data_IF_462008038751
#
_entry.id   IF_462008038751
#
_cell.length_a   1.000
_cell.length_b   1.000
_cell.length_c   1.000
_cell.angle_alpha   90.00
_cell.angle_beta   90.00
_cell.angle_gamma   90.00
#
_symmetry.space_group_name_H-M   'P 1'
#
loop_
_entity.id
_entity.type
_entity.pdbx_description
1 polymer ?
#
# COMPACT_ATOMS: atom_id res chain seq x y z
N UNK A 1 -56.94 2.15 7.57
CA UNK A 1 -55.71 1.53 6.12
C UNK A 1 -55.05 2.21 5.41
N UNK A 2 -55.90 3.64 5.18
CA UNK A 2 -54.88 4.60 3.83
C UNK A 2 -53.70 4.80 4.67
N UNK A 3 -54.10 5.70 5.50
CA UNK A 3 -53.08 6.76 6.32
C UNK A 3 -51.73 5.59 6.63
N UNK A 4 -51.83 4.32 7.25
CA UNK A 4 -50.96 3.60 7.15
C UNK A 4 -49.97 3.42 6.26
N UNK A 5 -50.83 3.11 4.79
CA UNK A 5 -50.02 2.77 3.58
C UNK A 5 -49.33 4.15 2.89
N UNK A 6 -49.88 5.16 3.45
CA UNK A 6 -49.39 5.97 3.09
C UNK A 6 -47.80 6.67 3.36
N UNK A 7 -48.11 6.63 5.16
CA UNK A 7 -46.97 6.38 5.71
C UNK A 7 -45.77 5.66 5.38
N UNK A 8 -45.98 4.34 4.95
CA UNK A 8 -45.24 3.07 4.66
C UNK A 8 -44.52 3.72 3.59
N UNK A 9 -45.28 4.14 2.64
CA UNK A 9 -44.62 4.41 1.08
C UNK A 9 -43.40 5.62 1.34
N UNK A 10 -44.11 6.70 2.34
CA UNK A 10 -43.05 8.03 2.90
C UNK A 10 -41.79 7.65 3.26
N UNK A 11 -41.60 6.48 3.80
CA UNK A 11 -40.64 6.24 4.64
C UNK A 11 -39.71 5.75 3.95
N UNK A 12 -40.57 4.80 3.37
CA UNK A 12 -40.12 3.82 1.78
C UNK A 12 -38.67 4.97 0.94
N UNK A 13 -39.79 5.97 0.98
CA UNK A 13 -39.36 7.04 -0.45
C UNK A 13 -37.80 7.41 0.35
N UNK A 14 -37.78 7.84 1.61
CA UNK A 14 -37.06 8.82 2.05
C UNK A 14 -36.02 7.67 2.56
N UNK A 15 -35.93 6.45 2.75
CA UNK A 15 -34.84 5.39 3.21
C UNK A 15 -34.23 5.04 1.64
N UNK A 16 -35.13 5.06 0.66
CA UNK A 16 -34.15 4.83 -0.59
C UNK A 16 -33.93 6.32 -1.20
N UNK A 17 -33.73 7.29 -1.12
CA UNK A 17 -33.12 8.77 -1.21
C UNK A 17 -32.04 8.84 -0.42
N UNK A 18 -32.04 8.41 0.86
CA UNK A 18 -30.50 7.99 1.79
C UNK A 18 -30.07 7.08 1.38
N UNK A 19 -30.19 6.20 0.92
CA UNK A 19 -29.39 4.74 0.42
C UNK A 19 -28.76 5.35 -0.83
N UNK A 20 -29.62 6.20 -1.51
CA UNK A 20 -29.06 6.73 -2.75
C UNK A 20 -27.75 7.55 -2.49
N UNK A 21 -27.82 8.20 -1.63
CA UNK A 21 -26.44 9.37 -1.31
C UNK A 21 -25.56 8.26 -0.69
N UNK A 22 -25.94 7.61 -0.17
CA UNK A 22 -24.41 6.29 0.87
C UNK A 22 -23.89 5.93 -0.78
N UNK A 23 -24.77 5.28 -1.29
CA UNK A 23 -24.09 4.57 -2.82
C UNK A 23 -23.47 5.59 -3.55
N UNK A 24 -23.80 6.64 -3.79
CA UNK A 24 -23.02 7.67 -4.71
C UNK A 24 -21.89 7.91 -3.70
N UNK A 25 -22.05 8.28 -2.46
CA UNK A 25 -20.57 8.64 -1.57
C UNK A 25 -19.75 7.67 -1.66
N UNK A 26 -20.13 6.08 -1.54
CA UNK A 26 -19.28 5.04 -1.30
C UNK A 26 -18.54 4.83 -2.86
N UNK A 27 -19.37 5.17 -4.02
CA UNK A 27 -18.76 4.82 -5.39
C UNK A 27 -17.80 5.82 -5.20
N UNK A 28 -17.73 6.67 -5.01
CA UNK A 28 -16.44 8.14 -5.20
C UNK A 28 -15.19 7.56 -3.97
N UNK A 29 -15.85 7.08 -3.04
CA UNK A 29 -14.61 6.64 -1.58
C UNK A 29 -13.76 5.17 -2.36
N UNK A 30 -14.40 4.20 -2.94
CA UNK A 30 -13.88 3.14 -3.74
C UNK A 30 -13.36 3.28 -4.89
N UNK A 31 -14.26 4.35 -5.81
CA UNK A 31 -12.79 4.82 -6.71
C UNK A 31 -11.45 5.27 -6.41
N UNK A 32 -11.38 6.34 -5.47
CA UNK A 32 -10.28 6.85 -4.69
C UNK A 32 -9.25 5.30 -4.37
N UNK A 33 -10.03 5.04 -3.83
CA UNK A 33 -9.24 3.27 -3.18
C UNK A 33 -8.74 2.55 -4.09
N UNK A 34 -9.04 2.36 -4.73
CA UNK A 34 -8.88 1.32 -6.53
C UNK A 34 -7.58 2.38 -6.63
N UNK A 35 -7.70 3.92 -6.83
CA UNK A 35 -6.75 4.31 -7.76
C UNK A 35 -5.35 4.66 -6.41
N UNK A 36 -5.99 4.64 -5.35
CA UNK A 36 -4.53 4.51 -4.04
C UNK A 36 -3.51 3.19 -4.12
N UNK A 37 -4.64 1.79 -4.34
CA UNK A 37 -4.26 0.41 -4.33
C UNK A 37 -3.26 0.26 -5.47
N UNK A 38 -3.57 0.35 -6.81
CA UNK A 38 -2.66 0.50 -8.37
C UNK A 38 -1.22 1.33 -8.12
N UNK A 39 -1.93 2.46 -7.01
CA UNK A 39 -0.41 3.27 -7.40
C UNK A 39 0.72 2.18 -6.01
N UNK A 40 0.06 2.27 -5.21
CA UNK A 40 0.67 1.08 -4.16
C UNK A 40 1.50 -0.03 -4.79
N UNK A 41 0.52 -0.98 -5.43
CA UNK A 41 1.35 -1.87 -6.22
C UNK A 41 2.08 -1.36 -7.10
N UNK A 42 2.09 -0.51 -7.81
CA UNK A 42 3.50 -0.03 -8.85
C UNK A 42 4.91 0.64 -8.17
N UNK A 43 4.56 1.01 -7.15
CA UNK A 43 5.55 1.29 -5.74
C UNK A 43 6.37 -0.11 -5.32
N UNK A 44 5.60 -1.47 -5.15
CA UNK A 44 5.61 -2.03 -4.37
C UNK A 44 6.67 -3.27 -5.82
N UNK A 45 6.26 -3.03 -6.02
CA UNK A 45 6.52 -3.65 -7.67
C UNK A 45 8.29 -2.97 -8.16
N UNK A 46 8.04 -1.65 -8.20
CA UNK A 46 9.19 -0.66 -8.27
C UNK A 46 10.31 -1.42 -7.30
N UNK A 47 10.32 -1.18 -5.71
CA UNK A 47 10.65 -1.67 -4.48
C UNK A 47 11.36 -2.89 -4.49
N UNK A 48 10.51 -3.63 -4.77
CA UNK A 48 10.70 -5.71 -5.04
C UNK A 48 12.04 -5.51 -6.18
N UNK A 49 11.42 -4.97 -7.55
CA UNK A 49 12.67 -5.12 -8.19
C UNK A 49 14.12 -4.47 -7.81
N UNK A 50 14.32 -3.14 -7.47
CA UNK A 50 15.19 -2.90 -6.54
C UNK A 50 16.02 -3.87 -5.38
N UNK A 51 14.92 -4.67 -4.19
CA UNK A 51 15.76 -5.61 -3.69
C UNK A 51 16.68 -6.75 -4.44
N UNK A 52 15.79 -7.02 -5.63
CA UNK A 52 16.09 -8.25 -6.25
C UNK A 52 17.62 -7.85 -7.07
N UNK A 53 17.86 -6.52 -7.33
CA UNK A 53 18.96 -6.18 -8.34
C UNK A 53 20.11 -5.55 -7.13
N UNK A 54 19.86 -5.74 -5.97
CA UNK A 54 21.07 -5.40 -4.84
C UNK A 54 21.19 -6.83 -4.33
N UNK A 55 20.35 -7.74 -4.08
CA UNK A 55 20.43 -9.04 -3.73
C UNK A 55 21.39 -10.05 -4.47
N UNK A 56 20.64 -9.71 -5.95
CA UNK A 56 21.67 -10.80 -7.02
C UNK A 56 23.40 -10.06 -7.28
N UNK A 57 22.90 -8.80 -7.54
CA UNK A 57 23.77 -7.71 -7.64
C UNK A 57 24.29 -7.70 -9.54
N UNK A 58 22.51 -8.08 -9.95
CA UNK A 58 22.62 -7.80 -11.48
C UNK A 58 21.45 -6.95 -11.47
N UNK A 59 21.51 -6.34 -12.97
CA UNK A 59 20.52 -5.77 -13.78
C UNK A 59 19.46 -7.13 -14.05
N UNK A 60 18.02 -6.64 -15.02
CA UNK A 60 17.20 -6.90 -15.33
C UNK A 60 17.68 -7.65 -16.81
N UNK A 61 18.57 -7.68 -17.38
CA UNK A 61 19.09 -8.38 -18.33
C UNK A 61 20.19 -9.26 -17.94
N UNK A 62 20.63 -9.45 -16.37
CA UNK A 62 21.48 -10.67 -15.49
C UNK A 62 22.90 -10.04 -15.74
N UNK A 63 23.17 -8.42 -16.29
CA UNK A 63 25.09 -7.88 -16.64
C UNK A 63 24.90 -8.06 -14.78
N UNK A 64 26.10 -7.43 -14.89
CA UNK A 64 26.68 -7.11 -13.34
C UNK A 64 26.68 -5.94 -12.96
N UNK A 65 25.75 -5.06 -11.74
CA UNK A 65 26.24 -3.66 -11.55
C UNK A 65 27.24 -3.70 -11.14
N UNK A 66 27.45 -2.04 -11.67
CA UNK A 66 27.99 -1.35 -11.27
C UNK A 66 28.16 -0.99 -9.75
N UNK A 67 29.67 -0.31 -8.77
CA UNK A 67 28.87 -0.21 -7.84
C UNK A 67 27.84 1.63 -7.28
N UNK A 68 27.82 2.33 -8.20
CA UNK A 68 26.80 3.02 -8.49
C UNK A 68 25.35 2.70 -8.58
N UNK A 69 25.20 1.67 -9.76
CA UNK A 69 24.02 1.13 -10.05
C UNK A 69 23.78 0.30 -9.08
N UNK A 70 24.77 -0.56 -7.99
CA UNK A 70 24.04 -1.36 -6.46
C UNK A 70 23.79 0.02 -5.60
N UNK A 71 23.99 0.60 -5.33
CA UNK A 71 23.55 1.79 -4.65
C UNK A 71 22.62 2.54 -4.48
N UNK A 72 22.56 3.03 -6.52
CA UNK A 72 21.27 3.26 -6.27
C UNK A 72 19.68 2.46 -6.41
N UNK A 73 20.21 1.78 -6.84
CA UNK A 73 19.28 0.32 -6.70
C UNK A 73 18.84 -0.15 -4.97
N UNK A 74 20.14 0.30 -4.29
CA UNK A 74 19.41 0.05 -2.65
C UNK A 74 18.70 1.78 -2.49
N UNK A 75 19.09 2.54 -2.78
CA UNK A 75 18.50 3.69 -2.17
C UNK A 75 17.02 3.06 -2.97
N UNK A 76 16.65 2.71 -3.61
CA UNK A 76 14.81 2.48 -4.46
C UNK A 76 14.66 1.43 -3.82
N UNK A 77 15.17 0.67 -3.62
CA UNK A 77 14.86 -0.34 -2.21
C UNK A 77 13.83 0.12 -1.24
N UNK A 78 14.09 1.36 -0.43
CA UNK A 78 13.76 1.37 0.83
C UNK A 78 13.34 2.85 1.05
N UNK A 79 13.80 3.70 0.00
CA UNK A 79 13.07 5.09 0.05
C UNK A 79 12.05 5.50 -0.41
N UNK A 80 11.25 4.39 -0.61
CA UNK A 80 9.49 4.73 -0.74
C UNK A 80 9.04 3.57 -0.44
N UNK A 81 8.92 3.09 0.67
CA UNK A 81 8.12 2.05 0.81
C UNK A 81 6.72 1.79 1.07
N UNK A 82 5.99 0.76 0.22
CA UNK A 82 4.79 0.63 -0.19
C UNK A 82 3.50 0.87 1.06
N UNK A 83 2.68 1.59 1.15
CA UNK A 83 1.91 2.08 2.10
C UNK A 83 0.62 2.01 1.44
N UNK A 84 -0.25 1.57 1.83
CA UNK A 84 -1.90 1.82 1.63
C UNK A 84 -2.62 2.99 2.12
N UNK A 85 -2.78 3.98 1.65
CA UNK A 85 -3.87 5.13 2.56
C UNK A 85 -5.29 5.26 2.07
N UNK A 86 -5.90 4.58 2.70
CA UNK A 86 -7.38 4.41 3.09
C UNK A 86 -8.08 6.03 2.89
N UNK A 87 -9.00 5.95 1.58
CA UNK A 87 -9.96 7.27 1.48
C UNK A 87 -11.08 7.56 2.83
N UNK A 88 -10.79 8.35 3.69
CA UNK A 88 -11.46 8.68 5.08
C UNK A 88 -12.68 8.62 4.71
N UNK A 89 -14.58 8.30 5.26
CA UNK A 89 -15.20 9.26 5.24
C UNK A 89 -16.55 8.03 5.25
N UNK A 90 -16.93 7.99 4.41
CA UNK A 90 -18.54 7.33 4.17
C UNK A 90 -18.89 5.99 4.64
N UNK A 91 -17.76 4.56 4.89
CA UNK A 91 -18.15 3.56 5.29
C UNK A 91 -18.21 3.86 6.77
N UNK A 92 -17.07 4.70 7.30
CA UNK A 92 -17.25 4.97 8.91
C UNK A 92 -18.60 5.73 9.36
N UNK A 93 -18.72 6.55 8.48
CA UNK A 93 -20.14 6.63 8.97
C UNK A 93 -20.50 5.94 8.73
N UNK A 94 -21.80 5.25 7.58
CA UNK A 94 -22.48 4.20 7.80
C UNK A 94 -22.19 2.95 8.78
N UNK A 95 -20.88 2.62 9.15
CA UNK A 95 -20.98 2.10 10.36
C UNK A 95 -21.40 2.58 11.21
N UNK A 96 -21.15 3.97 11.45
CA UNK A 96 -20.66 4.59 13.09
C UNK A 96 -22.68 5.07 13.31
N UNK A 97 -22.98 5.36 12.44
CA UNK A 97 -24.56 5.10 12.21
C UNK A 97 -25.59 4.17 11.86
N UNK A 98 -25.16 2.96 11.95
CA UNK A 98 -25.79 1.92 11.79
C UNK A 98 -26.40 1.82 10.92
N UNK A 99 -26.08 2.88 9.80
CA UNK A 99 -26.82 2.24 8.31
C UNK A 99 -26.19 0.99 7.72
N UNK A 100 -25.14 0.78 7.85
CA UNK A 100 -24.59 -0.60 7.36
C UNK A 100 -25.49 -1.70 6.84
N UNK A 101 -26.11 -1.93 8.18
CA UNK A 101 -27.17 -2.88 8.42
C UNK A 101 -28.31 -2.77 7.83
N UNK A 102 -28.79 -1.85 7.53
CA UNK A 102 -29.95 -1.43 6.74
C UNK A 102 -29.57 -1.27 5.47
N UNK A 103 -28.72 -1.63 4.81
CA UNK A 103 -28.12 -1.51 3.11
C UNK A 103 -29.08 -2.64 2.12
N UNK A 104 -29.70 -2.49 1.55
CA UNK A 104 -30.89 -3.23 0.86
C UNK A 104 -29.94 -4.56 -0.24
N UNK A 105 -29.18 -4.04 -0.85
CA UNK A 105 -27.79 -4.89 -0.98
C UNK A 105 -27.31 -5.76 -0.43
N UNK A 106 -27.46 -7.03 -0.50
CA UNK A 106 -27.13 -7.97 0.89
C UNK A 106 -25.74 -8.28 0.37
N UNK A 107 -25.33 -8.30 -0.64
CA UNK A 107 -23.82 -8.71 -1.83
C UNK A 107 -23.00 -7.55 -0.97
N UNK A 108 -23.62 -6.20 -1.38
CA UNK A 108 -22.53 -4.84 -1.27
C UNK A 108 -22.33 -5.05 0.37
N UNK A 109 -23.26 -5.19 1.12
CA UNK A 109 -23.14 -5.21 2.84
C UNK A 109 -21.87 -6.57 3.28
N UNK A 110 -22.36 -7.66 2.61
CA UNK A 110 -20.92 -8.27 2.70
C UNK A 110 -19.88 -8.21 2.56
N UNK A 111 -19.12 -7.26 1.03
CA UNK A 111 -18.57 -7.33 0.68
C UNK A 111 -18.03 -6.08 1.52
N UNK A 112 -18.49 -4.98 1.90
CA UNK A 112 -18.30 -3.75 3.43
C UNK A 112 -17.64 -4.41 4.13
N UNK A 113 -18.78 -5.39 4.63
CA UNK A 113 -17.94 -6.46 6.43
C UNK A 113 -16.70 -7.08 5.86
N UNK A 114 -16.74 -7.75 4.66
CA UNK A 114 -15.31 -8.21 4.18
C UNK A 114 -14.28 -7.33 3.65
N UNK A 115 -14.41 -6.08 3.39
CA UNK A 115 -13.14 -4.81 3.06
C UNK A 115 -12.73 -4.58 4.67
N UNK A 116 -13.64 -4.30 5.83
CA UNK A 116 -12.87 -4.23 6.71
C UNK A 116 -11.83 -5.20 7.58
N UNK A 117 -12.10 -6.73 7.00
CA UNK A 117 -11.08 -7.61 7.55
C UNK A 117 -10.15 -7.37 6.67
N UNK A 118 -10.28 -7.73 5.04
CA UNK A 118 -8.94 -7.16 4.35
C UNK A 118 -7.94 -5.87 4.33
N UNK A 119 -8.57 -4.61 5.23
CA UNK A 119 -8.16 -3.66 5.03
C UNK A 119 -7.14 -3.97 6.81
N UNK A 120 -7.49 -4.65 7.40
CA UNK A 120 -6.84 -4.75 8.44
C UNK A 120 -5.54 -6.01 8.02
N UNK A 121 -5.67 -7.38 7.66
CA UNK A 121 -4.61 -7.92 7.00
C UNK A 121 -3.64 -7.30 6.30
N UNK A 122 -4.09 -5.96 5.67
CA UNK A 122 -2.81 -5.40 4.55
C UNK A 122 -2.11 -4.72 5.57
N UNK A 123 -2.87 -3.73 7.03
CA UNK A 123 -2.55 -3.06 7.68
C UNK A 123 -1.17 -4.17 8.50
N UNK A 124 -2.06 -5.29 9.26
CA UNK A 124 -0.83 -6.06 9.60
C UNK A 124 0.52 -6.57 9.06
N UNK A 125 0.35 -6.71 7.51
CA UNK A 125 1.51 -7.27 7.07
C UNK A 125 2.30 -5.89 6.21
N UNK A 126 1.75 -4.69 6.41
CA UNK A 126 2.40 -3.53 6.01
C UNK A 126 3.31 -3.57 7.31
N UNK A 127 2.96 -3.16 8.58
CA UNK A 127 3.25 -3.32 9.84
C UNK A 127 4.58 -3.74 10.35
N UNK A 128 4.38 -5.56 10.06
CA UNK A 128 5.45 -6.44 9.68
C UNK A 128 6.36 -6.27 8.58
N UNK A 129 6.16 -6.04 7.34
CA UNK A 129 7.12 -4.90 6.45
C UNK A 129 7.91 -3.53 6.80
N UNK A 130 7.59 -2.49 7.45
CA UNK A 130 8.03 -1.42 8.18
C UNK A 130 8.93 -2.18 8.69
N UNK A 131 8.69 -3.36 9.93
CA UNK A 131 9.74 -3.74 10.89
C UNK A 131 10.81 -4.49 10.33
N UNK A 132 10.88 -5.33 9.17
CA UNK A 132 12.03 -5.49 8.45
C UNK A 132 12.72 -4.38 7.71
N UNK A 133 11.79 -3.43 7.22
CA UNK A 133 12.31 -1.95 6.72
C UNK A 133 13.37 -1.37 7.79
N UNK A 134 12.80 -1.04 9.05
CA UNK A 134 13.95 -0.53 9.96
C UNK A 134 15.33 -1.22 10.40
N UNK A 135 15.16 -3.08 10.29
CA UNK A 135 16.49 -3.69 10.30
C UNK A 135 17.65 -3.17 9.31
N UNK A 136 17.17 -3.00 8.05
CA UNK A 136 18.05 -2.47 6.90
C UNK A 136 18.71 -1.07 7.37
N UNK A 137 17.55 -0.25 7.55
CA UNK A 137 18.08 1.39 8.27
C UNK A 137 18.63 0.99 8.91
N UNK A 138 18.75 0.69 10.32
CA UNK A 138 19.35 0.06 11.60
C UNK A 138 20.68 -0.35 11.11
N UNK A 139 20.96 -1.70 9.95
CA UNK A 139 22.27 -1.78 9.53
C UNK A 139 22.75 -0.51 8.64
N UNK A 140 22.56 0.20 8.06
CA UNK A 140 22.77 0.92 7.14
C UNK A 140 23.15 2.21 8.02
N UNK A 141 22.45 2.72 8.93
CA UNK A 141 23.01 3.77 10.12
C UNK A 141 24.50 3.35 10.49
N UNK A 142 24.62 1.54 11.14
CA UNK A 142 25.73 1.21 12.25
C UNK A 142 26.80 1.11 11.28
N UNK A 143 26.73 0.70 9.60
CA UNK A 143 27.85 0.41 9.25
C UNK A 143 28.31 1.05 8.01
N UNK A 144 27.49 1.63 7.12
CA UNK A 144 27.50 2.91 6.29
C UNK A 144 28.55 3.93 6.45
N UNK A 145 29.20 4.58 6.02
CA UNK A 145 28.72 6.09 5.92
C UNK A 145 27.88 6.29 5.52
N UNK A 146 26.75 7.04 5.73
CA UNK A 146 25.45 7.45 4.86
C UNK A 146 25.73 8.80 4.41
N UNK A 147 26.42 9.54 4.75
CA UNK A 147 26.79 10.99 3.77
C UNK A 147 27.73 10.35 2.67
N UNK A 148 28.30 9.70 2.47
CA UNK A 148 28.94 8.96 1.38
C UNK A 148 28.36 7.99 0.46
N UNK A 149 27.34 7.52 1.26
CA UNK A 149 26.44 6.63 0.56
C UNK A 149 25.48 7.67 -0.12
N UNK A 150 24.66 8.74 0.30
CA UNK A 150 24.06 9.52 -0.31
C UNK A 150 24.40 10.35 -1.64
N UNK A 151 26.30 10.62 -1.57
CA UNK A 151 26.69 11.57 -1.91
C UNK A 151 27.05 10.43 -3.50
N UNK A 152 27.22 9.54 -3.35
CA UNK A 152 27.91 8.48 -4.21
C UNK A 152 26.49 7.65 -5.14
N UNK A 153 25.09 8.19 -4.42
CA UNK A 153 24.13 7.62 -5.07
C UNK A 153 23.17 8.42 -5.96
N UNK A 154 24.24 9.31 -6.11
CA UNK A 154 24.27 10.97 -6.69
C UNK A 154 22.64 11.86 -6.21
N UNK A 155 22.06 11.62 -5.26
CA UNK A 155 20.91 11.91 -4.69
C UNK A 155 21.27 13.75 -4.17
N UNK A 156 20.59 14.44 -5.31
CA UNK A 156 20.42 15.97 -5.57
C UNK A 156 20.27 16.61 -3.90
N UNK A 157 19.52 16.17 -2.92
CA UNK A 157 18.96 16.40 -1.97
C UNK A 157 20.01 16.75 -0.47
N UNK A 158 21.04 16.04 -0.51
CA UNK A 158 21.76 16.17 0.08
C UNK A 158 23.36 16.90 -0.61
N UNK A 159 23.56 16.88 -1.80
CA UNK A 159 24.53 17.67 -2.46
C UNK A 159 25.27 18.83 -1.93
N UNK A 160 24.14 19.59 -1.12
CA UNK A 160 24.55 20.91 -0.39
C UNK A 160 25.33 20.92 0.78
N UNK A 161 25.83 19.44 1.49
CA UNK A 161 25.90 19.04 2.82
C UNK A 161 27.49 18.85 2.79
N UNK A 162 28.52 19.73 2.12
CA UNK A 162 30.09 19.26 2.32
C UNK A 162 31.30 20.17 3.42
N UNK A 163 32.08 19.25 4.07
CA UNK A 163 32.94 17.73 2.89
C UNK A 163 33.00 16.66 3.74
N UNK A 164 33.91 15.40 3.29
CA UNK A 164 33.71 14.44 2.89
C UNK A 164 34.99 13.95 3.74
N UNK A 165 34.92 13.47 4.54
CA UNK A 165 36.42 12.66 4.94
C UNK A 165 36.11 11.04 5.79
N UNK A 166 34.95 9.97 5.10
CA UNK A 166 34.91 9.20 6.44
C UNK A 166 35.55 7.80 5.09
N UNK A 167 36.26 7.36 5.86
CA UNK A 167 36.80 6.18 4.97
C UNK A 167 36.52 4.91 5.05
N UNK A 168 35.05 4.86 5.58
CA UNK A 168 33.91 3.28 5.05
C UNK A 168 34.13 3.05 3.42
N UNK A 169 33.99 2.08 3.77
CA UNK A 169 33.97 0.90 2.19
C UNK A 169 32.58 0.55 2.25
N UNK A 170 31.63 1.19 1.66
CA UNK A 170 30.29 1.02 1.81
C UNK A 170 29.75 0.05 0.19
N UNK A 171 30.98 -0.15 -0.14
CA UNK A 171 30.44 -0.93 -1.81
C UNK A 171 30.79 -2.57 -1.29
N UNK A 172 31.75 -2.63 -0.25
CA UNK A 172 31.83 -4.08 0.31
C UNK A 172 30.69 -4.22 0.99
N UNK A 173 29.86 -3.68 1.77
CA UNK A 173 28.84 -4.17 2.28
C UNK A 173 27.76 -4.61 1.67
N UNK A 174 28.17 -4.73 0.50
CA UNK A 174 26.74 -5.35 -0.62
C UNK A 174 27.21 -6.76 -0.35
N UNK A 175 28.31 -7.09 -0.29
CA UNK A 175 28.70 -8.44 0.18
C UNK A 175 29.12 -9.10 1.28
N UNK A 176 28.37 -8.36 2.44
CA UNK A 176 28.17 -8.92 3.43
C UNK A 176 26.99 -9.77 3.95
N UNK A 177 26.98 -10.92 4.76
CA UNK A 177 26.24 -11.93 5.27
C UNK A 177 25.09 -11.42 6.00
N UNK A 178 25.33 -10.29 6.88
CA UNK A 178 24.09 -10.04 7.88
C UNK A 178 23.44 -8.80 6.72
N UNK A 179 23.98 -8.54 5.98
CA UNK A 179 23.52 -7.39 4.61
C UNK A 179 22.34 -7.95 4.02
N UNK A 180 22.64 -9.29 3.00
CA UNK A 180 22.08 -10.14 2.61
C UNK A 180 21.06 -10.66 3.34
N UNK A 181 20.94 -11.43 4.57
CA UNK A 181 19.76 -11.76 5.28
C UNK A 181 18.95 -10.66 5.23
N UNK A 182 19.03 -9.59 5.90
CA UNK A 182 18.76 -8.86 6.25
C UNK A 182 17.48 -8.26 5.03
N UNK A 183 18.24 -8.14 4.04
CA UNK A 183 17.68 -7.64 2.44
C UNK A 183 16.56 -8.73 2.30
N UNK A 184 16.86 -9.94 2.44
CA UNK A 184 15.76 -11.31 1.93
C UNK A 184 15.19 -11.31 2.68
N UNK A 185 15.15 -11.37 4.16
CA UNK A 185 13.58 -10.97 4.99
C UNK A 185 12.63 -10.04 4.26
N UNK A 186 13.39 -8.83 4.21
CA UNK A 186 12.93 -7.65 3.42
C UNK A 186 12.24 -7.89 2.22
N UNK A 187 12.74 -8.31 1.25
CA UNK A 187 12.37 -8.90 0.11
C UNK A 187 10.89 -10.10 0.11
N UNK A 188 11.08 -10.85 1.10
CA UNK A 188 10.26 -12.27 1.37
C UNK A 188 8.87 -11.44 1.60
N UNK A 189 8.64 -10.33 2.70
CA UNK A 189 7.98 -9.63 3.18
C UNK A 189 7.27 -8.56 2.47
N UNK A 190 8.06 -7.86 1.63
CA UNK A 190 7.63 -7.38 0.36
C UNK A 190 6.82 -8.15 -0.63
N UNK A 191 7.52 -8.88 -0.98
CA UNK A 191 6.70 -10.10 -1.76
C UNK A 191 5.02 -11.16 -1.79
N UNK A 192 5.59 -11.08 0.03
CA UNK A 192 3.86 -11.46 0.26
C UNK A 192 2.89 -10.07 0.10
N UNK A 193 3.20 -9.08 0.49
CA UNK A 193 2.24 -7.71 -0.28
C UNK A 193 2.16 -7.51 -1.68
N UNK A 194 2.98 -7.66 -2.16
CA UNK A 194 3.04 -7.49 -3.68
C UNK A 194 2.30 -8.74 -4.36
N UNK A 195 1.92 -10.06 -3.79
CA UNK A 195 1.15 -11.72 -4.30
C UNK A 195 0.43 -11.52 -3.94
N UNK A 196 -0.17 -11.32 -2.79
CA UNK A 196 -1.03 -12.06 -1.54
C UNK A 196 -2.33 -10.42 -0.99
N UNK A 197 -1.54 -9.20 -0.41
CA UNK A 197 -2.47 -8.22 0.28
C UNK A 197 -2.87 -7.38 -0.65
N UNK A 198 -2.11 -6.70 -1.18
CA UNK A 198 -2.36 -5.85 -2.50
C UNK A 198 -3.42 -6.34 -3.45
N UNK A 199 -3.39 -7.59 -4.28
CA UNK A 199 -4.11 -8.08 -5.15
C UNK A 199 -5.40 -8.04 -4.12
N UNK A 200 -5.62 -8.97 -3.23
CA UNK A 200 -6.45 -9.40 -2.72
C UNK A 200 -7.35 -8.12 -2.11
N UNK A 201 -7.02 -6.62 -1.91
CA UNK A 201 -7.07 -5.69 -1.35
C UNK A 201 -8.23 -4.95 -2.73
N UNK A 202 -7.21 -4.92 -3.73
CA UNK A 202 -8.20 -4.37 -4.86
C UNK A 202 -8.97 -5.36 -5.65
N UNK A 203 -9.09 -6.86 -5.65
CA UNK A 203 -9.99 -7.56 -6.09
C UNK A 203 -11.44 -7.12 -4.84
N UNK A 204 -11.19 -6.69 -3.64
CA UNK A 204 -12.41 -6.65 -2.66
C UNK A 204 -12.88 -5.04 -2.90
N UNK A 205 -12.04 -4.35 -4.03
CA UNK A 205 -12.69 -2.79 -3.97
C UNK A 205 -13.35 -2.89 -5.08
N UNK A 206 -13.07 -4.05 -6.60
CA UNK A 206 -13.20 -4.38 -7.35
C UNK A 206 -14.86 -4.77 -7.35
N UNK A 207 -14.87 -5.40 -6.82
CA UNK A 207 -16.64 -6.02 -6.06
C UNK A 207 -17.42 -5.66 -5.72
N UNK A 208 -16.83 -4.36 -4.85
CA UNK A 208 -17.32 -3.57 -3.86
C UNK A 208 -18.14 -2.88 -5.19
N UNK A 209 -17.15 -1.81 -6.16
CA UNK A 209 -17.69 -1.23 -7.16
C UNK A 209 -18.86 -1.52 -7.80
N UNK A 210 -18.79 -3.09 -8.47
CA UNK A 210 -19.50 -3.90 -9.01
C UNK A 210 -20.78 -3.83 -8.41
N UNK A 211 -21.00 -3.87 -7.07
CA UNK A 211 -22.28 -4.30 -6.51
C UNK A 211 -22.79 -2.68 -5.92
N UNK A 212 -21.87 -2.05 -6.18
CA UNK A 212 -22.43 -0.49 -5.88
C UNK A 212 -23.35 0.25 -7.10
N UNK A 213 -22.51 -0.16 -8.26
CA UNK A 213 -22.89 0.69 -9.72
C UNK A 213 -24.03 -0.57 -9.52
N UNK A 214 -24.29 -1.63 -9.66
CA UNK A 214 -25.27 -3.01 -9.71
C UNK A 214 -26.75 -2.27 -8.67
N UNK A 215 -26.41 -1.71 -7.53
CA UNK A 215 -27.54 -0.67 -6.66
C UNK A 215 -27.96 0.43 -7.06
N UNK A 216 -27.42 1.18 -7.83
CA UNK A 216 -27.20 2.69 -8.22
C UNK A 216 -28.52 2.29 -9.68
N UNK A 217 -28.02 0.99 -10.63
CA UNK A 217 -28.81 1.11 -11.60
C UNK A 217 -30.14 0.19 -11.07
N UNK A 218 -30.68 -0.05 -9.98
CA UNK A 218 -32.01 -0.66 -9.91
C UNK A 218 -33.12 0.56 -8.98
#
# INVERSE_FOLDING_TARGET
>A
MIALQINNCNEGRKAAFVEQQYLEALRDEFKSNLAEVNRVITSCDSAFRSCKQVINKMDEDGQRLTDLELQQAHMNAFRFPPKFTQSPGILNDLINSGYLSKLNNIELRSQLQRWLVTIQEVKDEEDEFWQHREKVIEFMQREYSFRKFMIEAEEGFIGEIVPNDTTKDNVSLFYDEELDNIMLLYSLVMRSLQLHYYPALKENIELILAEIEKSLSE
#
